data_IF_881711318406
#
_entry.id   IF_881711318406
#
_cell.length_a   1.000
_cell.length_b   1.000
_cell.length_c   1.000
_cell.angle_alpha   90.00
_cell.angle_beta   90.00
_cell.angle_gamma   90.00
#
_symmetry.space_group_name_H-M   'P 1'
#
loop_
_entity.id
_entity.type
_entity.pdbx_description
1 polymer ?
#
# COMPACT_ATOMS: atom_id res chain seq x y z
N UNK A 1 1.04 21.30 56.14
CA UNK A 1 1.46 19.39 55.64
C UNK A 1 0.44 18.29 54.95
N UNK A 2 -0.64 18.58 55.04
CA UNK A 2 -1.85 17.99 54.57
C UNK A 2 -2.03 17.81 52.57
N UNK A 3 -1.88 18.91 52.26
CA UNK A 3 -2.27 19.13 51.06
C UNK A 3 -1.01 18.31 49.97
N UNK A 4 0.02 18.53 50.10
CA UNK A 4 1.09 17.97 49.34
C UNK A 4 0.53 16.67 48.67
N UNK A 5 0.56 15.84 50.16
CA UNK A 5 0.55 14.03 50.36
C UNK A 5 -0.57 14.01 49.19
N UNK A 6 -1.63 14.58 49.48
CA UNK A 6 -3.13 14.41 48.56
C UNK A 6 -2.84 14.66 47.67
N UNK A 7 -1.79 15.64 46.92
CA UNK A 7 -1.67 15.95 45.25
C UNK A 7 -0.79 14.75 44.84
N UNK A 8 0.21 13.97 45.39
CA UNK A 8 1.31 13.35 45.13
C UNK A 8 0.45 11.65 45.21
N UNK A 9 -0.93 11.87 45.57
CA UNK A 9 -1.77 10.55 45.63
C UNK A 9 -2.80 10.53 44.72
N UNK A 10 -3.11 11.67 44.40
CA UNK A 10 -4.06 12.52 43.15
C UNK A 10 -3.49 11.71 41.71
N UNK A 11 -2.22 12.40 41.51
CA UNK A 11 -1.17 12.06 40.69
C UNK A 11 -1.06 10.58 40.02
N UNK A 12 -0.80 9.88 41.36
CA UNK A 12 -0.53 8.28 41.39
C UNK A 12 -1.51 7.73 41.21
N UNK A 13 -2.73 7.98 41.08
CA UNK A 13 -4.09 7.40 40.77
C UNK A 13 -4.78 7.78 39.32
N UNK A 14 -3.91 9.04 38.52
CA UNK A 14 -4.17 9.37 37.53
C UNK A 14 -3.36 8.42 36.57
N UNK A 15 -2.13 8.67 36.78
CA UNK A 15 -1.69 7.78 36.09
C UNK A 15 -1.73 6.15 35.79
N UNK A 16 -1.90 5.69 37.25
CA UNK A 16 -2.93 4.72 37.19
C UNK A 16 -4.10 4.00 36.56
N UNK A 17 -4.71 5.44 35.88
CA UNK A 17 -6.10 4.94 35.47
C UNK A 17 -5.60 5.27 33.81
N UNK A 18 -4.63 6.14 33.42
CA UNK A 18 -3.90 5.97 32.12
C UNK A 18 -3.61 5.06 31.59
N UNK A 19 -2.64 3.64 32.63
CA UNK A 19 -2.27 2.61 32.12
C UNK A 19 -3.25 2.14 32.34
N UNK A 20 -4.41 1.88 32.92
CA UNK A 20 -5.36 0.56 33.00
C UNK A 20 -6.31 1.39 31.78
N UNK A 21 -7.04 2.49 31.01
CA UNK A 21 -6.83 2.68 29.96
C UNK A 21 -6.30 2.17 29.35
N UNK A 22 -4.69 2.06 28.83
CA UNK A 22 -3.85 1.59 27.88
C UNK A 22 -3.26 3.32 26.75
N UNK A 23 -3.82 4.49 27.75
CA UNK A 23 -2.90 5.61 26.77
C UNK A 23 -1.37 5.48 28.03
N UNK A 24 -0.61 4.77 27.28
CA UNK A 24 0.74 5.21 27.76
C UNK A 24 1.44 6.14 27.48
N UNK A 25 1.38 7.30 26.05
CA UNK A 25 1.53 8.00 25.69
C UNK A 25 1.28 9.06 26.41
N UNK A 26 -0.04 9.12 26.74
CA UNK A 26 -0.50 10.36 27.89
C UNK A 26 -0.13 10.36 28.96
N UNK A 27 0.26 8.86 29.72
CA UNK A 27 1.18 8.65 31.37
C UNK A 27 2.59 9.21 31.10
N UNK A 28 2.86 8.99 29.86
CA UNK A 28 4.38 9.65 29.65
C UNK A 28 4.63 10.61 29.99
N UNK A 29 3.76 10.98 28.92
CA UNK A 29 3.40 12.84 28.78
C UNK A 29 3.06 14.16 30.28
N UNK A 30 2.47 13.24 30.40
CA UNK A 30 1.86 13.77 31.73
C UNK A 30 2.76 14.70 32.94
N UNK A 31 4.00 13.81 33.52
CA UNK A 31 4.67 14.58 34.13
C UNK A 31 5.45 16.35 33.43
N UNK A 32 5.45 16.24 32.27
CA UNK A 32 6.11 17.52 31.94
C UNK A 32 4.70 18.50 31.51
N UNK A 33 3.49 18.13 31.20
CA UNK A 33 2.24 19.06 30.73
C UNK A 33 1.83 19.55 31.93
N UNK A 34 2.22 18.78 32.77
CA UNK A 34 1.34 19.94 34.29
C UNK A 34 2.71 20.56 34.39
N UNK A 35 4.23 20.64 34.27
CA UNK A 35 4.67 21.33 34.29
C UNK A 35 4.56 22.46 33.84
N UNK A 36 4.53 22.24 32.38
CA UNK A 36 4.27 23.64 31.12
C UNK A 36 2.63 23.97 31.95
N UNK A 37 1.62 23.51 31.80
CA UNK A 37 0.39 23.82 32.24
C UNK A 37 0.61 24.68 33.71
N UNK A 38 2.13 24.80 34.68
CA UNK A 38 2.10 25.90 35.58
C UNK A 38 2.98 26.87 35.30
N UNK A 39 3.70 27.04 33.72
CA UNK A 39 4.51 28.04 33.80
C UNK A 39 3.51 29.29 32.63
N UNK A 40 2.55 28.36 31.88
CA UNK A 40 1.97 28.87 30.38
C UNK A 40 0.68 29.52 30.94
N UNK A 41 -0.06 29.35 31.88
CA UNK A 41 -1.72 29.73 32.32
C UNK A 41 -2.40 29.01 31.55
N UNK A 42 -2.18 27.55 31.05
CA UNK A 42 -2.71 27.02 30.66
C UNK A 42 -4.20 26.36 31.35
N UNK A 43 -5.50 26.86 30.44
CA UNK A 43 -6.92 26.21 30.82
C UNK A 43 -6.59 24.95 31.49
N UNK A 44 -7.47 23.89 32.02
CA UNK A 44 -7.36 22.88 32.71
C UNK A 44 -8.03 21.82 31.25
N UNK A 45 -8.85 22.52 29.69
CA UNK A 45 -9.16 21.69 29.02
C UNK A 45 -8.01 21.92 28.13
N UNK A 46 -7.74 22.89 27.71
CA UNK A 46 -6.36 22.99 27.12
C UNK A 46 -5.22 21.94 27.78
N UNK A 47 -5.08 21.96 28.80
CA UNK A 47 -4.19 20.80 29.37
C UNK A 47 -4.69 19.38 28.69
N UNK A 48 -6.16 18.85 28.82
CA UNK A 48 -6.65 17.45 28.63
C UNK A 48 -6.24 17.15 27.27
N UNK A 49 -7.04 18.22 26.43
CA UNK A 49 -6.57 17.95 25.00
C UNK A 49 -5.17 17.71 24.68
N UNK A 50 -4.26 18.67 25.04
CA UNK A 50 -3.22 18.70 24.72
C UNK A 50 -2.69 16.95 24.91
N UNK A 51 -2.87 16.82 26.29
CA UNK A 51 -2.38 15.17 27.05
C UNK A 51 -3.15 14.08 25.45
N UNK A 52 -4.46 14.33 25.16
CA UNK A 52 -5.54 13.29 24.46
C UNK A 52 -4.46 13.65 23.31
N UNK A 53 -4.00 14.59 22.90
CA UNK A 53 -3.51 14.41 21.33
C UNK A 53 -2.52 13.67 21.17
N UNK A 54 -1.37 14.19 22.19
CA UNK A 54 -0.11 12.96 22.35
C UNK A 54 -0.22 11.41 22.08
N UNK A 55 -1.68 11.08 22.79
CA UNK A 55 -1.80 9.23 22.50
C UNK A 55 -2.71 9.22 21.39
N UNK A 56 -2.91 10.08 21.05
CA UNK A 56 -4.04 10.02 19.77
C UNK A 56 -3.13 10.04 18.34
N UNK A 57 -2.07 11.06 18.37
CA UNK A 57 -1.16 10.76 17.11
C UNK A 57 -0.35 9.34 17.31
N UNK A 58 0.25 9.16 18.80
CA UNK A 58 1.21 8.19 18.68
C UNK A 58 0.40 6.81 18.62
N UNK A 59 -1.15 6.75 18.74
CA UNK A 59 -1.82 5.49 18.71
C UNK A 59 -2.31 5.62 17.16
N UNK A 60 -2.59 6.68 16.04
CA UNK A 60 -2.61 6.68 15.02
C UNK A 60 -1.19 6.01 14.01
N UNK A 61 -0.12 6.53 14.23
CA UNK A 61 1.17 5.96 13.72
C UNK A 61 1.30 4.59 14.47
N UNK A 62 1.03 4.63 15.29
CA UNK A 62 1.33 2.56 15.71
C UNK A 62 0.54 1.92 14.70
N UNK A 63 -1.12 2.60 14.17
CA UNK A 63 -1.88 1.61 13.13
C UNK A 63 -1.45 1.64 12.06
N UNK A 64 -1.20 3.24 11.23
CA UNK A 64 -0.31 3.29 10.69
C UNK A 64 0.80 2.54 10.03
N UNK A 65 2.01 2.25 10.82
CA UNK A 65 2.66 1.38 10.80
C UNK A 65 3.11 -0.22 11.21
N UNK A 66 1.48 -0.65 11.83
CA UNK A 66 0.92 -1.73 11.71
C UNK A 66 0.46 -1.94 10.29
N UNK A 67 -0.95 -1.35 9.95
CA UNK A 67 -0.83 -1.56 8.27
C UNK A 67 0.20 -1.60 7.25
N UNK A 68 0.82 -0.29 7.28
CA UNK A 68 1.97 -0.73 6.58
C UNK A 68 3.24 -1.99 6.42
N UNK A 69 3.16 -2.55 7.79
CA UNK A 69 3.94 -3.67 8.12
C UNK A 69 3.00 -4.86 7.34
N UNK A 70 1.92 -4.81 7.45
CA UNK A 70 0.67 -5.93 6.54
C UNK A 70 1.09 -5.85 5.06
N UNK A 71 1.08 -4.89 4.81
CA UNK A 71 0.76 -4.70 3.11
C UNK A 71 1.67 -4.99 2.28
N UNK A 72 3.16 -5.45 3.28
CA UNK A 72 4.37 -5.81 2.31
C UNK A 72 4.64 -5.18 0.91
N UNK A 73 4.35 -3.52 1.43
CA UNK A 73 4.96 -3.17 0.44
C UNK A 73 6.71 -3.14 -0.17
N UNK A 74 6.87 -3.45 -1.36
CA UNK A 74 8.13 -3.84 -2.16
C UNK A 74 9.49 -2.69 -1.38
N UNK A 75 8.70 -1.28 -1.87
CA UNK A 75 9.20 -0.13 -1.78
C UNK A 75 7.86 1.03 -0.95
N UNK A 76 9.26 2.16 -0.55
CA UNK A 76 8.33 3.24 -0.04
C UNK A 76 7.65 4.39 -0.46
N UNK A 77 7.75 4.15 -2.00
CA UNK A 77 7.25 4.88 -3.24
C UNK A 77 5.77 5.51 -2.98
N UNK A 78 5.32 7.02 -2.73
CA UNK A 78 4.60 7.75 -2.61
C UNK A 78 3.87 8.08 -4.30
N UNK A 79 2.86 8.50 -4.41
CA UNK A 79 2.14 9.23 -5.77
C UNK A 79 2.90 10.74 -6.02
N UNK A 80 3.44 11.08 -4.97
CA UNK A 80 3.85 12.87 -5.18
C UNK A 80 5.24 12.65 -5.76
N UNK A 81 5.76 11.65 -6.03
CA UNK A 81 7.46 11.29 -6.20
C UNK A 81 7.26 10.43 -7.63
N UNK A 82 6.32 10.34 -8.21
CA UNK A 82 6.16 9.86 -9.74
C UNK A 82 6.15 11.32 -10.31
N UNK A 83 7.16 11.24 -11.05
CA UNK A 83 7.57 12.00 -12.50
C UNK A 83 6.87 12.11 -13.92
N UNK A 84 5.56 13.02 -13.44
CA UNK A 84 4.92 13.00 -14.88
C UNK A 84 5.16 13.53 -15.78
N UNK A 85 6.44 14.12 -15.90
CA UNK A 85 6.87 14.95 -17.16
C UNK A 85 7.78 13.95 -17.93
N UNK A 86 8.59 13.17 -16.90
CA UNK A 86 9.08 11.62 -17.36
C UNK A 86 8.62 10.84 -18.24
N UNK A 87 7.12 10.81 -18.30
CA UNK A 87 6.62 9.38 -18.29
C UNK A 87 4.78 10.32 -18.63
N UNK A 88 5.06 10.91 -19.66
CA UNK A 88 3.68 12.03 -20.35
C UNK A 88 2.67 11.23 -21.12
N UNK A 89 2.85 9.90 -21.38
CA UNK A 89 2.22 8.59 -21.22
C UNK A 89 1.15 8.25 -19.95
N UNK A 90 1.13 8.77 -19.49
CA UNK A 90 0.27 8.62 -17.90
C UNK A 90 -0.39 9.94 -17.75
N UNK A 91 -1.70 9.58 -17.30
CA UNK A 91 -3.01 10.51 -17.44
C UNK A 91 -2.86 10.96 -15.73
N UNK A 92 -2.08 11.63 -15.47
CA UNK A 92 -1.91 12.82 -14.21
C UNK A 92 -3.22 12.83 -13.28
N UNK A 93 -4.33 13.30 -14.57
CA UNK A 93 -5.67 13.73 -13.42
C UNK A 93 -6.45 12.35 -13.11
N UNK A 94 -6.08 11.05 -14.03
CA UNK A 94 -6.84 9.72 -14.16
C UNK A 94 -6.13 9.30 -12.39
N UNK A 95 -4.55 9.55 -12.46
CA UNK A 95 -3.86 9.16 -11.07
C UNK A 95 -4.31 9.86 -9.96
N UNK A 96 -4.78 11.20 -10.43
CA UNK A 96 -5.09 11.82 -8.72
C UNK A 96 -6.56 11.79 -8.80
N UNK A 97 -7.31 11.03 -9.43
CA UNK A 97 -8.82 10.47 -9.27
C UNK A 97 -8.54 9.26 -8.66
N UNK A 98 -7.80 8.63 -9.19
CA UNK A 98 -7.94 7.37 -8.08
C UNK A 98 -7.21 7.43 -7.02
N UNK A 99 -6.03 8.62 -6.93
CA UNK A 99 -5.74 8.84 -5.49
C UNK A 99 -6.71 9.45 -4.61
N UNK A 100 -7.75 9.62 -4.53
CA UNK A 100 -9.08 9.52 -3.74
C UNK A 100 -9.84 8.60 -3.18
N UNK A 101 -9.33 7.25 -3.80
CA UNK A 101 -9.55 6.06 -3.13
C UNK A 101 -11.56 6.04 -3.49
N UNK A 102 -11.86 6.08 -3.76
CA UNK A 102 -13.06 6.23 -4.47
C UNK A 102 -13.54 5.13 -4.97
N UNK A 103 -12.50 4.46 -5.76
CA UNK A 103 -13.09 2.92 -6.55
C UNK A 103 -12.72 2.37 -5.57
N UNK A 104 -12.32 2.20 -4.14
CA UNK A 104 -12.39 1.56 -2.91
C UNK A 104 -14.20 1.06 -2.41
N UNK A 105 -14.76 2.19 -2.27
CA UNK A 105 -16.13 2.48 -1.90
C UNK A 105 -16.91 1.15 -2.77
N UNK A 106 -17.06 1.89 -4.07
CA UNK A 106 -17.64 0.35 -4.88
C UNK A 106 -16.95 -0.67 -5.67
N UNK A 107 -15.72 -1.42 -4.60
CA UNK A 107 -14.77 -2.24 -4.77
C UNK A 107 -14.79 -2.36 -6.50
N UNK A 108 -14.23 -1.41 -6.66
CA UNK A 108 -13.85 -1.19 -8.00
C UNK A 108 -12.06 -1.59 -8.35
N UNK A 109 -12.39 -2.10 -9.78
CA UNK A 109 -10.55 -2.54 -9.76
C UNK A 109 -9.88 -1.32 -10.42
N UNK A 110 -8.52 -1.45 -10.64
CA UNK A 110 -7.33 -0.75 -11.31
C UNK A 110 -6.44 -1.83 -11.84
N UNK A 111 -6.22 -1.81 -13.22
CA UNK A 111 -5.51 -2.42 -14.23
C UNK A 111 -4.47 -1.68 -14.98
N UNK A 112 -3.19 -1.54 -14.61
CA UNK A 112 -2.08 -0.77 -15.22
C UNK A 112 -1.30 -1.74 -16.58
N UNK A 113 -1.37 -1.81 -17.67
CA UNK A 113 -0.54 -1.90 -18.42
C UNK A 113 0.41 -1.10 -19.31
N UNK A 114 1.17 -1.52 -20.08
CA UNK A 114 2.26 -1.31 -20.41
C UNK A 114 3.48 -1.74 -20.45
N UNK A 115 4.93 -1.39 -21.31
CA UNK A 115 5.98 -1.65 -20.76
C UNK A 115 6.57 -1.97 -19.99
N UNK A 116 7.85 -2.41 -20.15
CA UNK A 116 8.50 -2.77 -18.88
C UNK A 116 9.28 -1.10 -18.41
N UNK A 117 9.42 -1.14 -16.98
CA UNK A 117 10.02 -0.13 -17.04
C UNK A 117 9.12 1.46 -17.05
N UNK A 118 8.07 1.46 -17.24
CA UNK A 118 7.00 3.03 -17.55
C UNK A 118 6.56 3.35 -16.05
N UNK A 119 6.80 2.77 -14.79
CA UNK A 119 6.31 3.27 -13.35
C UNK A 119 4.90 2.45 -12.85
N UNK A 120 4.40 1.39 -13.67
CA UNK A 120 3.10 0.73 -13.34
C UNK A 120 3.15 0.42 -11.65
N UNK A 121 4.14 -0.61 -11.40
CA UNK A 121 4.53 -1.08 -10.72
C UNK A 121 4.96 0.47 -8.96
N UNK A 122 5.10 1.19 -9.47
CA UNK A 122 5.30 2.57 -8.76
C UNK A 122 3.92 2.73 -8.30
N UNK A 123 3.15 3.34 -9.23
CA UNK A 123 1.95 3.93 -9.11
C UNK A 123 0.58 2.73 -8.48
N UNK A 124 0.63 1.63 -8.41
CA UNK A 124 0.04 0.49 -8.00
C UNK A 124 0.81 0.36 -6.37
N UNK A 125 1.51 0.41 -6.19
CA UNK A 125 2.53 0.87 -4.69
C UNK A 125 1.90 1.90 -4.16
N UNK A 126 1.99 3.62 -4.67
CA UNK A 126 1.80 4.21 -4.18
C UNK A 126 0.27 4.75 -3.56
N UNK A 127 -0.59 3.89 -5.04
CA UNK A 127 -2.13 3.80 -4.71
C UNK A 127 -2.41 2.83 -2.86
N UNK A 128 -1.52 2.24 -3.31
CA UNK A 128 -1.58 0.79 -1.85
C UNK A 128 -1.08 1.39 -0.91
N UNK A 129 -0.32 2.23 -0.72
CA UNK A 129 0.28 3.36 0.64
C UNK A 129 -0.43 4.10 0.73
N UNK A 130 -1.50 4.96 0.04
CA UNK A 130 -2.71 6.38 -0.05
C UNK A 130 -3.38 5.08 1.07
N UNK A 131 -3.94 4.10 0.21
CA UNK A 131 -5.17 3.50 1.10
C UNK A 131 -5.19 2.70 2.24
N UNK A 132 -3.59 2.02 2.43
CA UNK A 132 -3.14 2.50 3.73
C UNK A 132 -3.17 3.44 5.50
N UNK A 133 -2.94 4.43 4.42
CA UNK A 133 -3.00 5.87 4.91
C UNK A 133 -4.10 6.41 5.77
N UNK A 134 -5.05 6.29 4.69
CA UNK A 134 -6.41 6.44 4.65
C UNK A 134 -7.16 5.33 5.92
N UNK A 135 -5.95 4.71 6.00
CA UNK A 135 -6.88 3.40 7.38
C UNK A 135 -7.25 1.94 6.48
N UNK A 136 -7.46 2.09 5.23
CA UNK A 136 -7.73 0.65 4.41
C UNK A 136 -6.40 -0.52 4.68
N UNK A 137 -6.86 -1.65 4.98
CA UNK A 137 -6.47 -3.10 4.91
C UNK A 137 -5.55 -3.35 3.29
N UNK A 138 -4.51 -3.49 3.73
CA UNK A 138 -3.75 -3.65 2.19
C UNK A 138 -2.36 -4.58 2.22
N UNK A 139 -2.75 -5.57 1.02
CA UNK A 139 -1.79 -6.74 1.12
C UNK A 139 -1.42 -6.08 -0.85
N UNK A 140 0.14 -6.53 -0.85
CA UNK A 140 0.81 -6.63 -2.06
C UNK A 140 1.66 -7.75 -1.89
N UNK A 141 1.59 -8.28 -3.43
CA UNK A 141 1.88 -9.59 -3.52
C UNK A 141 2.65 -9.80 -5.19
N UNK A 142 3.33 -10.40 -5.62
CA UNK A 142 3.56 -10.67 -7.20
C UNK A 142 2.42 -11.64 -7.51
N UNK A 143 1.96 -11.51 -8.82
CA UNK A 143 1.38 -13.36 -9.42
C UNK A 143 2.04 -14.26 -8.98
N UNK A 144 3.41 -14.41 -9.12
CA UNK A 144 4.21 -15.59 -8.86
C UNK A 144 4.28 -16.32 -6.98
N UNK A 145 4.18 -14.98 -5.93
CA UNK A 145 4.18 -15.34 -4.72
C UNK A 145 3.09 -15.50 -4.66
N UNK A 146 1.64 -15.17 -5.12
CA UNK A 146 0.59 -15.44 -4.40
C UNK A 146 0.34 -16.88 -5.35
N UNK A 147 0.94 -17.36 -6.34
CA UNK A 147 0.54 -18.77 -6.63
C UNK A 147 0.91 -20.00 -5.95
N UNK A 148 2.24 -19.49 -5.38
CA UNK A 148 3.27 -20.14 -4.81
C UNK A 148 2.84 -20.82 -3.13
N UNK A 149 2.25 -19.15 -2.58
CA UNK A 149 1.29 -19.44 -0.88
C UNK A 149 0.10 -20.62 -1.67
N UNK A 150 -0.82 -20.39 -2.72
CA UNK A 150 -2.06 -21.14 -2.73
C UNK A 150 -1.50 -22.80 -2.79
N UNK A 151 -0.48 -23.07 -3.63
CA UNK A 151 0.05 -24.05 -3.72
C UNK A 151 0.45 -24.73 -2.99
N UNK A 152 1.24 -24.18 -1.87
CA UNK A 152 1.59 -25.02 -0.40
C UNK A 152 0.27 -24.62 0.20
N UNK A 153 -0.73 -24.15 0.03
CA UNK A 153 -1.76 -23.65 1.13
C UNK A 153 -2.62 -25.57 0.79
N UNK A 154 -2.23 -25.41 -0.20
CA UNK A 154 -3.55 -26.77 -0.83
C UNK A 154 -2.59 -27.94 -0.65
N UNK A 155 -1.29 -28.30 -0.66
CA UNK A 155 -0.11 -29.05 -0.04
C UNK A 155 -0.45 -29.65 1.48
N UNK A 156 -1.02 -28.47 2.00
CA UNK A 156 -0.63 -28.43 3.94
C UNK A 156 -2.21 -28.30 4.19
N UNK A 157 -3.16 -28.86 3.47
CA UNK A 157 -4.36 -28.49 4.02
C UNK A 157 -5.44 -27.35 3.92
N UNK A 158 -4.80 -26.31 3.84
CA UNK A 158 -5.00 -24.89 4.39
C UNK A 158 -5.12 -23.67 3.61
N UNK A 159 -6.12 -24.24 2.38
CA UNK A 159 -6.23 -23.57 1.22
C UNK A 159 -7.65 -22.42 1.97
N UNK A 160 -8.71 -22.70 2.95
CA UNK A 160 -9.40 -22.25 3.53
C UNK A 160 -8.77 -20.47 4.30
N UNK A 161 -7.90 -20.87 4.69
CA UNK A 161 -6.98 -19.76 5.50
C UNK A 161 -6.11 -18.77 4.86
N UNK A 162 -5.54 -19.60 3.61
CA UNK A 162 -4.88 -18.91 2.47
C UNK A 162 -5.87 -17.79 1.79
N UNK A 163 -6.79 -18.83 1.48
CA UNK A 163 -8.09 -17.50 0.70
C UNK A 163 -8.10 -16.74 1.83
N UNK A 164 -8.89 -16.64 3.25
CA UNK A 164 -9.19 -15.67 4.29
C UNK A 164 -8.22 -14.40 4.08
N UNK A 165 -6.76 -14.53 4.42
CA UNK A 165 -5.68 -14.03 3.81
C UNK A 165 -5.76 -12.88 2.83
N UNK A 166 -6.07 -13.69 1.89
CA UNK A 166 -5.55 -12.93 0.28
C UNK A 166 -7.22 -12.20 0.14
N UNK A 167 -8.25 -12.71 0.26
CA UNK A 167 -9.39 -11.78 0.36
C UNK A 167 -9.89 -10.84 1.16
N UNK A 168 -9.06 -10.78 2.17
CA UNK A 168 -9.23 -10.29 3.31
C UNK A 168 -9.20 -8.32 3.59
N UNK A 169 -7.99 -8.13 2.94
CA UNK A 169 -7.90 -7.07 2.57
C UNK A 169 -8.76 -6.28 1.88
N UNK A 170 -8.59 -4.92 2.20
CA UNK A 170 -9.98 -4.09 1.41
C UNK A 170 -9.58 -3.54 -0.22
N UNK A 171 -7.71 -3.71 -0.06
CA UNK A 171 -6.83 -3.73 -1.45
C UNK A 171 -6.07 -4.39 -1.59
N UNK A 172 -5.99 -5.60 -2.43
CA UNK A 172 -4.91 -6.68 -2.73
C UNK A 172 -4.86 -5.48 -4.00
N UNK A 173 -2.66 -5.88 -4.16
CA UNK A 173 -1.60 -5.71 -5.08
C UNK A 173 -1.38 -7.22 -5.71
N UNK A 174 -1.95 -7.33 -7.13
CA UNK A 174 -1.17 -8.17 -7.47
C UNK A 174 -0.32 -7.76 -8.73
N UNK A 175 1.11 -7.74 -8.29
CA UNK A 175 2.05 -7.05 -9.65
C UNK A 175 2.93 -8.08 -10.37
N UNK A 176 3.08 -7.45 -11.88
CA UNK A 176 3.55 -8.68 -13.08
C UNK A 176 2.20 -9.71 -13.29
N UNK A 177 1.26 -9.79 -13.10
CA UNK A 177 -0.04 -10.19 -13.57
C UNK A 177 -0.27 -10.86 -15.08
N UNK A 178 -0.10 -12.18 -15.44
CA UNK A 178 0.25 -12.67 -16.71
C UNK A 178 1.31 -12.37 -17.06
N UNK A 179 2.57 -12.58 -16.20
CA UNK A 179 4.17 -12.47 -16.54
C UNK A 179 4.24 -14.23 -17.23
N UNK A 180 4.38 -14.33 -18.15
CA UNK A 180 5.08 -15.18 -19.27
C UNK A 180 6.21 -16.18 -18.34
N UNK A 181 4.98 -17.40 -17.80
CA UNK A 181 5.74 -18.60 -17.64
C UNK A 181 6.27 -19.32 -18.70
N UNK A 182 7.58 -19.59 -18.48
CA UNK A 182 7.83 -20.76 -19.76
C UNK A 182 6.93 -21.89 -19.66
N UNK A 183 6.48 -22.51 -18.88
CA UNK A 183 4.97 -23.31 -18.67
C UNK A 183 3.81 -22.56 -18.11
N UNK A 184 2.82 -22.37 -18.43
CA UNK A 184 1.43 -22.37 -17.50
C UNK A 184 1.09 -23.23 -16.74
N UNK A 185 1.27 -22.74 -15.53
CA UNK A 185 1.01 -24.04 -14.66
C UNK A 185 -0.87 -23.71 -14.22
N UNK A 186 -1.62 -24.75 -14.84
CA UNK A 186 -2.79 -24.34 -14.12
C UNK A 186 -3.49 -24.33 -13.29
N UNK A 187 -2.70 -25.35 -11.97
CA UNK A 187 -3.35 -24.90 -10.52
C UNK A 187 -2.78 -23.48 -10.21
N UNK A 188 -1.83 -22.79 -10.65
CA UNK A 188 -1.42 -21.59 -10.11
C UNK A 188 -2.74 -20.81 -11.18
N UNK A 189 -2.70 -20.55 -12.28
CA UNK A 189 -3.48 -19.89 -13.29
C UNK A 189 -5.68 -19.92 -12.18
N UNK A 190 -5.69 -21.46 -11.97
CA UNK A 190 -7.14 -21.58 -10.92
C UNK A 190 -7.39 -20.93 -9.75
N UNK A 191 -6.20 -20.90 -8.86
CA UNK A 191 -5.38 -19.91 -7.63
C UNK A 191 -5.66 -18.45 -7.48
N UNK A 192 -5.47 -17.45 -9.04
CA UNK A 192 -5.29 -16.31 -9.37
C UNK A 192 -6.72 -16.57 -9.69
N UNK A 193 -7.57 -16.98 -10.45
CA UNK A 193 -9.02 -16.87 -10.89
C UNK A 193 -9.79 -16.99 -9.48
N UNK A 194 -9.45 -17.67 -8.43
CA UNK A 194 -10.71 -18.27 -7.58
C UNK A 194 -10.38 -17.08 -6.05
N UNK A 195 -8.92 -16.14 -6.19
CA UNK A 195 -9.12 -15.30 -5.67
C UNK A 195 -9.74 -14.12 -6.47
N UNK A 196 -9.35 -13.50 -7.43
CA UNK A 196 -10.53 -12.70 -8.17
C UNK A 196 -11.78 -13.02 -8.34
N UNK A 197 -11.96 -13.77 -8.52
CA UNK A 197 -13.69 -14.48 -8.26
C UNK A 197 -14.49 -14.21 -6.71
N UNK A 198 -13.56 -14.38 -6.09
CA UNK A 198 -13.93 -14.32 -3.98
C UNK A 198 -13.77 -12.48 -4.15
N UNK A 199 -13.16 -12.20 -4.62
CA UNK A 199 -12.92 -10.23 -4.05
C UNK A 199 -14.20 -9.63 -5.29
N UNK A 200 -14.15 -10.05 -6.14
CA UNK A 200 -15.42 -9.89 -7.05
C UNK A 200 -16.90 -9.37 -6.51
N UNK A 201 -16.70 -7.88 -6.78
CA UNK A 201 -17.90 -7.14 -6.19
C UNK A 201 -18.15 -6.89 -4.36
N UNK A 202 -16.69 -7.20 -3.98
CA UNK A 202 -16.39 -7.23 -2.32
C UNK A 202 -15.44 -6.33 -2.27
N UNK A 203 -14.18 -6.62 -2.84
CA UNK A 203 -13.13 -5.46 -2.40
C UNK A 203 -12.33 -5.06 -3.72
N UNK A 204 -11.57 -4.35 -3.78
CA UNK A 204 -10.83 -3.69 -4.60
C UNK A 204 -9.26 -4.54 -5.14
N UNK A 205 -8.62 -4.61 -6.29
CA UNK A 205 -7.95 -5.35 -6.55
C UNK A 205 -6.68 -4.34 -7.64
N UNK A 206 -5.70 -4.32 -7.32
CA UNK A 206 -5.02 -3.21 -8.42
C UNK A 206 -4.21 -4.82 -9.24
N UNK A 207 -4.57 -4.83 -10.39
CA UNK A 207 -3.29 -5.19 -11.24
C UNK A 207 -2.11 -4.53 -12.19
N UNK A 208 -0.91 -5.24 -12.23
CA UNK A 208 0.15 -4.87 -13.28
C UNK A 208 0.52 -5.84 -14.23
N UNK A 209 0.13 -5.34 -15.74
CA UNK A 209 0.76 -6.18 -16.64
C UNK A 209 1.58 -5.21 -17.51
N UNK A 210 2.96 -6.21 -18.08
CA UNK A 210 3.66 -5.72 -19.39
C UNK A 210 2.72 -6.25 -20.75
N UNK A 211 1.75 -6.63 -20.25
CA UNK A 211 1.23 -7.06 -21.36
C UNK A 211 -0.62 -6.72 -21.50
N UNK A 212 -0.32 -6.00 -22.71
CA UNK A 212 -1.82 -5.63 -22.97
C UNK A 212 -3.03 -6.38 -22.77
N UNK A 213 -4.03 -6.14 -22.27
CA UNK A 213 -5.37 -7.38 -21.79
C UNK A 213 -5.66 -8.49 -22.88
N UNK A 214 -5.17 -7.80 -24.31
CA UNK A 214 -5.50 -9.09 -25.19
C UNK A 214 -4.78 -9.92 -25.47
N UNK A 215 -3.71 -9.84 -24.46
CA UNK A 215 -2.65 -10.95 -24.63
C UNK A 215 -2.52 -11.94 -23.37
N UNK A 216 -3.39 -11.61 -22.33
CA UNK A 216 -3.60 -12.57 -20.82
C UNK A 216 -3.69 -14.03 -21.32
N UNK A 217 -4.81 -14.56 -23.07
CA UNK A 217 -5.43 -15.17 -23.03
C UNK A 217 -3.97 -16.78 -23.23
N UNK A 218 -2.96 -16.21 -24.03
CA UNK A 218 -2.06 -16.42 -24.55
C UNK A 218 -0.73 -16.64 -23.10
N UNK A 219 -1.05 -15.57 -22.52
CA UNK A 219 0.08 -15.46 -21.33
C UNK A 219 -0.19 -16.80 -20.26
N UNK A 220 -1.73 -16.70 -19.57
CA UNK A 220 -2.28 -17.62 -18.82
C UNK A 220 -2.46 -19.18 -19.33
N UNK A 221 -2.35 -19.38 -20.89
CA UNK A 221 -2.32 -20.88 -21.33
C UNK A 221 -3.52 -21.34 -21.41
N UNK A 222 -4.70 -20.10 -20.92
CA UNK A 222 -6.35 -20.99 -21.24
C UNK A 222 -6.85 -19.59 -21.59
N UNK A 223 -7.77 -19.78 -22.57
CA UNK A 223 -8.63 -18.69 -22.75
C UNK A 223 -9.96 -18.42 -22.50
N UNK A 224 -9.83 -19.37 -21.95
CA UNK A 224 -10.90 -19.28 -21.71
C UNK A 224 -11.24 -18.63 -20.11
N UNK A 225 -10.35 -19.29 -19.09
CA UNK A 225 -10.10 -18.67 -18.07
C UNK A 225 -10.02 -17.10 -17.42
N UNK A 226 -8.74 -16.76 -19.11
CA UNK A 226 -8.22 -15.04 -19.07
C UNK A 226 -9.98 -14.96 -19.41
N UNK A 227 -10.37 -14.98 -20.34
CA UNK A 227 -11.83 -14.42 -20.12
C UNK A 227 -12.60 -13.99 -19.08
N UNK A 228 -12.60 -15.05 -18.54
CA UNK A 228 -13.21 -15.35 -17.31
C UNK A 228 -12.53 -14.57 -16.17
N UNK A 229 -12.02 -14.15 -16.22
CA UNK A 229 -10.70 -12.87 -15.21
C UNK A 229 -10.84 -12.07 -15.34
N UNK A 230 -10.82 -11.27 -16.97
CA UNK A 230 -11.14 -10.00 -17.31
C UNK A 230 -12.79 -9.99 -17.18
N UNK A 231 -13.79 -10.40 -17.77
CA UNK A 231 -15.01 -9.93 -17.29
C UNK A 231 -15.05 -9.73 -15.87
N UNK A 232 -14.75 -10.09 -14.94
CA UNK A 232 -14.63 -10.06 -13.38
C UNK A 232 -13.99 -8.90 -13.26
N UNK A 233 -12.50 -8.64 -13.28
CA UNK A 233 -11.96 -7.69 -13.20
C UNK A 233 -12.11 -6.23 -14.16
N UNK A 234 -12.71 -6.14 -15.49
CA UNK A 234 -13.04 -5.03 -16.19
C UNK A 234 -14.60 -4.62 -15.64
N UNK A 235 -15.18 -5.45 -14.76
CA UNK A 235 -16.78 -5.48 -14.91
C UNK A 235 -16.90 -3.97 -14.13
N UNK A 236 -16.10 -3.35 -13.09
CA UNK A 236 -15.56 -2.28 -12.61
C UNK A 236 -14.20 -1.89 -12.57
N UNK A 237 -13.71 -2.20 -13.13
CA UNK A 237 -12.38 -1.90 -13.36
C UNK A 237 -11.94 -0.40 -14.08
N UNK A 238 -11.30 0.03 -13.77
CA UNK A 238 -10.57 0.81 -14.66
C UNK A 238 -9.03 1.07 -15.44
N UNK A 239 -8.85 0.90 -16.64
CA UNK A 239 -7.48 0.53 -17.48
C UNK A 239 -6.55 1.94 -17.11
N UNK A 240 -5.61 1.80 -16.96
CA UNK A 240 -4.57 2.41 -17.43
C UNK A 240 -3.82 2.17 -18.26
N UNK A 241 -3.52 2.50 -19.46
CA UNK A 241 -3.08 2.26 -20.11
C UNK A 241 -1.28 3.27 -20.37
N UNK A 242 -0.27 2.67 -19.94
CA UNK A 242 1.13 3.85 -19.60
C UNK A 242 1.98 3.09 -21.08
N UNK A 243 1.84 4.11 -22.07
CA UNK A 243 3.09 3.85 -23.21
C UNK A 243 4.20 5.00 -22.77
N UNK A 244 5.20 4.66 -22.94
CA UNK A 244 6.75 5.82 -23.34
C UNK A 244 7.57 4.89 -22.76
N UNK A 245 8.86 5.74 -22.61
CA UNK A 245 10.16 5.28 -22.72
C UNK A 245 10.42 4.48 -21.25
N UNK A 246 11.10 3.61 -21.02
CA UNK A 246 11.64 2.99 -19.67
C UNK A 246 12.36 4.09 -18.89
N UNK A 247 12.29 4.38 -17.84
CA UNK A 247 12.19 5.14 -16.91
C UNK A 247 13.87 4.41 -15.73
N UNK A 248 13.89 3.41 -15.88
CA UNK A 248 14.85 2.58 -15.14
C UNK A 248 15.82 2.67 -16.26
N UNK A 249 16.08 2.97 -17.67
CA UNK A 249 16.51 3.11 -18.71
C UNK A 249 17.64 4.28 -18.81
N UNK A 250 16.59 5.65 -19.06
CA UNK A 250 16.89 6.83 -18.89
C UNK A 250 17.58 6.94 -17.78
N UNK A 251 17.11 6.60 -16.60
CA UNK A 251 18.38 7.00 -15.28
C UNK A 251 19.55 5.94 -15.06
N UNK A 252 19.59 5.00 -15.85
CA UNK A 252 21.01 4.14 -16.26
C UNK A 252 21.63 5.54 -16.88
N UNK A 253 20.54 5.40 -18.14
CA UNK A 253 22.21 6.73 -19.06
C UNK A 253 22.46 7.82 -18.59
N UNK A 254 21.64 8.37 -17.62
CA UNK A 254 22.02 9.52 -17.03
C UNK A 254 23.25 9.20 -16.27
N UNK A 255 23.39 8.33 -15.21
CA UNK A 255 24.02 7.54 -13.91
C UNK A 255 25.66 7.11 -15.50
N UNK A 256 25.40 6.74 -16.51
CA UNK A 256 26.56 6.44 -17.02
C UNK A 256 27.27 7.63 -17.82
N UNK A 257 26.51 8.37 -18.35
CA UNK A 257 27.07 9.64 -18.87
C UNK A 257 27.49 10.72 -17.81
N UNK A 258 27.26 10.61 -16.46
CA UNK A 258 27.91 11.59 -15.55
C UNK A 258 29.11 10.97 -14.99
N UNK A 259 29.31 9.33 -15.17
CA UNK A 259 30.63 8.49 -15.21
C UNK A 259 31.15 8.87 -16.14
N UNK A 260 30.94 9.11 -17.30
CA UNK A 260 31.87 9.12 -18.81
C UNK A 260 32.43 10.60 -18.32
N UNK A 261 31.64 11.55 -17.99
CA UNK A 261 32.16 12.92 -17.79
C UNK A 261 33.21 13.44 -16.86
N UNK A 262 32.68 12.48 -15.65
CA UNK A 262 33.46 12.79 -14.30
C UNK A 262 35.04 12.04 -14.74
N UNK A 263 34.78 10.42 -15.64
CA UNK A 263 36.46 10.22 -15.93
C UNK A 263 36.98 10.89 -17.33
N UNK A 264 36.48 11.48 -18.14
CA UNK A 264 36.84 12.58 -19.21
C UNK A 264 36.45 13.68 -19.31
N UNK A 265 36.89 14.59 -18.42
CA UNK A 265 36.61 16.14 -18.26
C UNK A 265 36.76 16.87 -19.36
N UNK A 266 37.88 16.62 -20.03
CA UNK A 266 38.25 17.51 -21.31
C UNK A 266 37.11 17.09 -22.78
N UNK A 267 36.51 16.15 -22.67
CA UNK A 267 35.75 16.06 -23.92
C UNK A 267 34.58 17.18 -23.69
N UNK A 268 34.23 18.13 -24.13
CA UNK A 268 33.44 19.20 -24.58
C UNK A 268 33.16 18.78 -25.61
N UNK A 269 31.74 19.19 -26.21
CA UNK A 269 31.21 18.90 -27.51
C UNK A 269 31.50 19.84 -28.43
#
# INVERSE_FOLDING_TARGET
MSTIGSEAATYQRLRDHLHVLRLSAAAEALPGMLDDARGQDLSTVAMLEQLLAVEVETTQARRLASRLRFACLPTQSRLDEFDFTAQPGVDEKLIRELASLRFLDDAGNVVFVGPPGTGKTMLAIGLARAAAEAGHRVYFTTADDLTKRCHKAALEGRWATCMRFLCGPRLLVIDEFAYARRNPDPEANTALFEVISRRYLRSSTILTSHTGIAGWGERLGDPMLAAAVLDRVLHTGIVVSIDGPSYRMRAHQKRSDALRRALHPEAKP
#
